data_IF_580503629965
#
_entry.id   IF_580503629965
#
_cell.length_a   1.000
_cell.length_b   1.000
_cell.length_c   1.000
_cell.angle_alpha   90.00
_cell.angle_beta   90.00
_cell.angle_gamma   90.00
#
_symmetry.space_group_name_H-M   'P 1'
#
loop_
_entity.id
_entity.type
_entity.pdbx_description
1 polymer ?
#
# COMPACT_ATOMS: atom_id res chain seq x y z
N UNK A 1 -27.01 -23.76 -1.07
CA UNK A 1 -25.71 -23.82 -0.48
C UNK A 1 -25.52 -23.48 0.84
N UNK A 2 -25.37 -24.29 1.93
CA UNK A 2 -25.50 -23.53 3.11
C UNK A 2 -24.26 -23.61 3.82
N UNK A 3 -23.66 -21.95 4.32
CA UNK A 3 -22.10 -21.90 4.56
C UNK A 3 -22.52 -21.31 5.97
N UNK A 4 -21.51 -22.30 6.94
CA UNK A 4 -21.30 -22.00 8.14
C UNK A 4 -19.82 -20.97 8.06
N UNK A 5 -19.78 -19.83 8.86
CA UNK A 5 -18.45 -18.70 9.10
C UNK A 5 -18.41 -19.13 10.68
N UNK A 6 -17.05 -19.86 10.72
CA UNK A 6 -16.66 -19.49 12.34
C UNK A 6 -15.46 -18.78 12.54
N UNK A 7 -15.59 -17.77 13.16
CA UNK A 7 -15.06 -16.54 13.49
C UNK A 7 -14.88 -15.66 14.56
N UNK A 8 -14.29 -14.76 15.14
CA UNK A 8 -14.62 -14.24 16.71
C UNK A 8 -14.10 -12.61 16.24
N UNK A 9 -15.43 -11.96 17.14
CA UNK A 9 -14.39 -10.41 17.46
C UNK A 9 -14.54 -9.79 18.96
N UNK A 10 -13.78 -9.38 19.20
CA UNK A 10 -13.77 -8.96 20.76
C UNK A 10 -12.92 -7.52 20.63
N UNK A 11 -12.68 -7.38 22.13
CA UNK A 11 -11.46 -5.85 22.41
C UNK A 11 -10.44 -6.61 22.65
N UNK A 12 -9.81 -8.02 22.62
CA UNK A 12 -8.84 -8.62 22.21
C UNK A 12 -8.58 -8.60 20.80
N UNK A 13 -9.23 -10.13 20.27
CA UNK A 13 -8.94 -10.10 18.98
C UNK A 13 -8.85 -8.82 17.70
N UNK A 14 -9.96 -8.13 18.05
CA UNK A 14 -10.04 -7.43 17.28
C UNK A 14 -11.51 -7.00 16.43
N UNK A 15 -11.22 -6.19 15.36
CA UNK A 15 -12.44 -6.31 14.38
C UNK A 15 -12.62 -7.01 12.70
N UNK A 16 -11.25 -7.55 12.42
CA UNK A 16 -10.61 -7.82 11.75
C UNK A 16 -11.53 -8.80 10.78
N UNK A 17 -11.80 -10.20 11.72
CA UNK A 17 -11.77 -11.34 11.36
C UNK A 17 -13.59 -11.21 10.66
N UNK A 18 -14.47 -10.65 10.97
CA UNK A 18 -15.68 -10.54 10.92
C UNK A 18 -15.72 -9.40 10.03
N UNK A 19 -14.99 -8.58 9.72
CA UNK A 19 -15.10 -7.15 8.79
C UNK A 19 -14.65 -8.01 7.58
N UNK A 20 -13.63 -8.54 7.63
CA UNK A 20 -13.11 -9.39 5.88
C UNK A 20 -14.16 -10.62 6.06
N UNK A 21 -14.94 -11.25 6.73
CA UNK A 21 -16.14 -12.56 6.35
C UNK A 21 -17.09 -12.04 5.52
N UNK A 22 -17.63 -10.65 6.90
CA UNK A 22 -18.72 -10.10 6.19
C UNK A 22 -18.53 -9.70 4.48
N UNK A 23 -17.39 -9.10 3.90
CA UNK A 23 -16.86 -9.10 2.71
C UNK A 23 -16.69 -10.50 1.47
N UNK A 24 -16.38 -11.62 2.30
CA UNK A 24 -15.47 -12.95 1.03
C UNK A 24 -17.55 -13.44 1.18
N UNK A 25 -18.36 -12.85 2.07
CA UNK A 25 -19.67 -14.14 2.08
C UNK A 25 -20.54 -13.22 1.36
N UNK A 26 -20.33 -11.98 0.83
CA UNK A 26 -21.03 -11.07 0.04
C UNK A 26 -20.82 -11.57 -1.18
N UNK A 27 -19.66 -12.77 -1.50
CA UNK A 27 -19.68 -12.94 -2.97
C UNK A 27 -20.59 -14.43 -3.05
N UNK A 28 -21.51 -15.16 -2.50
CA UNK A 28 -22.39 -16.19 -2.30
C UNK A 28 -23.93 -15.62 -2.05
N UNK A 29 -24.37 -14.62 -2.95
CA UNK A 29 -25.54 -13.98 -2.87
C UNK A 29 -26.68 -14.84 -2.49
N UNK A 30 -26.47 -16.22 -3.06
CA UNK A 30 -27.96 -17.26 -3.10
C UNK A 30 -27.70 -18.40 -1.94
N UNK A 31 -26.09 -17.92 -0.87
CA UNK A 31 -26.09 -18.70 0.07
C UNK A 31 -27.04 -18.55 1.43
N UNK A 32 -27.42 -20.03 2.07
CA UNK A 32 -27.75 -19.62 3.70
C UNK A 32 -26.36 -19.20 4.54
N UNK A 33 -26.49 -17.94 4.80
CA UNK A 33 -25.01 -17.41 5.87
C UNK A 33 -25.40 -17.91 7.21
N UNK A 34 -24.80 -18.34 8.19
CA UNK A 34 -24.63 -18.18 9.98
C UNK A 34 -23.29 -18.55 9.55
N UNK A 35 -23.18 -17.25 11.14
CA UNK A 35 -22.14 -16.97 11.78
C UNK A 35 -21.93 -17.76 13.31
N UNK A 36 -21.03 -18.74 13.11
CA UNK A 36 -20.52 -19.25 14.59
C UNK A 36 -19.83 -18.68 15.46
N UNK A 37 -20.15 -17.66 16.31
CA UNK A 37 -19.18 -16.85 17.12
C UNK A 37 -19.19 -16.98 18.90
N UNK A 38 -18.44 -16.81 19.29
CA UNK A 38 -18.37 -16.33 20.78
C UNK A 38 -18.50 -15.67 21.08
N UNK A 39 -19.42 -15.55 22.68
CA UNK A 39 -19.75 -14.26 22.51
C UNK A 39 -18.65 -12.90 23.96
N UNK A 40 -17.96 -12.77 23.14
CA UNK A 40 -16.83 -12.02 23.99
C UNK A 40 -16.72 -10.45 24.20
N UNK A 41 -16.27 -9.90 25.35
CA UNK A 41 -16.35 -8.78 25.19
C UNK A 41 -15.71 -8.10 24.44
N UNK A 42 -16.57 -6.52 23.68
CA UNK A 42 -16.69 -5.68 22.90
C UNK A 42 -16.32 -6.73 21.75
N UNK A 43 -17.41 -7.62 21.28
CA UNK A 43 -17.43 -8.28 19.90
C UNK A 43 -18.21 -7.39 18.84
N UNK A 44 -18.37 -7.45 17.79
CA UNK A 44 -18.85 -6.85 16.78
C UNK A 44 -20.19 -7.38 16.08
N UNK A 45 -20.53 -8.98 17.03
CA UNK A 45 -21.45 -9.42 15.92
C UNK A 45 -22.98 -8.79 15.56
N UNK A 46 -23.59 -7.75 16.28
CA UNK A 46 -24.09 -6.73 15.87
C UNK A 46 -23.78 -6.48 14.41
N UNK A 47 -22.81 -6.31 13.87
CA UNK A 47 -22.91 -6.06 12.28
C UNK A 47 -23.27 -6.83 11.01
N UNK A 48 -23.56 -8.71 11.89
CA UNK A 48 -23.57 -9.66 11.19
C UNK A 48 -24.98 -9.36 10.97
N UNK A 49 -25.74 -9.07 12.14
CA UNK A 49 -27.18 -9.02 11.89
C UNK A 49 -27.71 -7.92 11.11
N UNK A 50 -26.87 -7.01 11.46
CA UNK A 50 -27.16 -5.56 10.41
C UNK A 50 -27.53 -5.97 9.04
N UNK A 51 -26.61 -6.75 9.17
CA UNK A 51 -26.48 -7.43 7.56
C UNK A 51 -27.38 -8.65 7.05
N UNK A 52 -28.42 -9.19 8.16
CA UNK A 52 -28.99 -10.07 7.92
C UNK A 52 -28.71 -11.82 8.34
N UNK A 53 -28.03 -11.40 8.69
CA UNK A 53 -27.16 -13.00 8.43
C UNK A 53 -27.50 -13.89 10.47
N UNK A 54 -28.14 -14.85 10.14
CA UNK A 54 -28.23 -15.80 11.19
C UNK A 54 -26.65 -15.61 12.15
N UNK A 55 -26.81 -15.89 13.82
CA UNK A 55 -25.58 -16.42 14.55
C UNK A 55 -26.17 -17.13 15.98
N UNK A 56 -24.96 -18.07 15.50
CA UNK A 56 -25.22 -19.05 16.63
C UNK A 56 -24.07 -18.89 17.16
N UNK A 57 -24.02 -18.82 18.92
CA UNK A 57 -23.33 -18.29 20.02
C UNK A 57 -22.53 -19.57 20.36
N UNK A 58 -21.58 -19.86 20.51
CA UNK A 58 -20.75 -20.99 20.54
C UNK A 58 -20.74 -20.84 22.40
N UNK A 59 -20.31 -21.85 23.12
CA UNK A 59 -19.49 -21.54 23.88
C UNK A 59 -18.18 -21.85 24.74
N UNK A 60 -17.18 -22.41 23.27
CA UNK A 60 -16.19 -22.56 23.24
C UNK A 60 -15.40 -23.09 21.95
N UNK A 61 -14.20 -23.90 21.52
CA UNK A 61 -13.69 -23.75 20.49
C UNK A 61 -13.32 -25.54 20.33
N UNK A 62 -14.03 -26.00 20.75
CA UNK A 62 -14.83 -27.22 21.04
C UNK A 62 -15.38 -27.95 19.85
N UNK A 63 -14.47 -28.75 19.30
CA UNK A 63 -14.88 -29.74 17.79
C UNK A 63 -16.27 -30.03 18.15
N UNK A 64 -16.83 -31.00 19.05
CA UNK A 64 -18.02 -31.44 19.16
C UNK A 64 -19.32 -30.44 18.76
N UNK A 65 -19.16 -29.35 19.49
CA UNK A 65 -19.98 -28.16 19.40
C UNK A 65 -19.70 -27.66 18.02
N UNK A 66 -18.61 -27.34 17.42
CA UNK A 66 -19.01 -26.74 15.76
C UNK A 66 -19.08 -27.84 15.00
N UNK A 67 -19.19 -29.40 15.27
CA UNK A 67 -19.63 -30.01 14.30
C UNK A 67 -20.98 -29.97 14.38
N UNK A 68 -21.43 -30.14 15.70
CA UNK A 68 -23.02 -30.13 16.13
C UNK A 68 -23.72 -28.97 14.69
N UNK A 69 -23.20 -28.11 14.90
CA UNK A 69 -23.16 -26.90 14.39
C UNK A 69 -23.36 -27.07 12.77
N UNK A 70 -22.13 -27.52 12.41
CA UNK A 70 -22.04 -28.26 10.55
C UNK A 70 -23.40 -28.61 10.98
N UNK A 71 -23.87 -30.18 11.42
CA UNK A 71 -24.52 -30.93 11.33
C UNK A 71 -26.38 -30.41 11.41
N UNK A 72 -26.58 -29.71 11.98
CA UNK A 72 -27.54 -28.68 12.39
C UNK A 72 -28.14 -28.21 11.08
N UNK A 73 -27.21 -27.16 10.57
CA UNK A 73 -27.21 -26.69 9.91
C UNK A 73 -27.32 -26.92 7.97
N UNK A 74 -26.78 -28.38 8.06
CA UNK A 74 -26.70 -29.17 6.64
C UNK A 74 -25.92 -28.65 5.96
N UNK A 75 -24.40 -27.70 6.55
CA UNK A 75 -23.98 -26.90 5.74
C UNK A 75 -22.52 -27.67 4.82
N UNK A 76 -22.74 -27.53 3.59
CA UNK A 76 -22.16 -27.93 2.36
C UNK A 76 -20.73 -27.25 2.42
N UNK A 77 -20.74 -26.11 3.20
CA UNK A 77 -19.44 -25.55 3.73
C UNK A 77 -18.96 -25.17 4.99
N UNK A 78 -17.65 -25.23 5.34
CA UNK A 78 -17.58 -24.07 6.32
C UNK A 78 -16.79 -23.06 6.08
N UNK A 79 -16.50 -21.73 6.85
CA UNK A 79 -15.11 -20.74 6.83
C UNK A 79 -14.94 -20.41 7.87
N UNK A 80 -13.50 -20.59 8.05
CA UNK A 80 -13.05 -20.91 9.17
C UNK A 80 -11.70 -19.63 9.24
N UNK A 81 -11.94 -18.64 10.17
CA UNK A 81 -10.92 -17.27 9.78
C UNK A 81 -10.70 -17.32 11.40
N UNK A 82 -9.98 -18.00 12.18
CA UNK A 82 -9.79 -17.88 13.38
C UNK A 82 -8.47 -18.72 14.20
N UNK A 83 -7.62 -18.28 14.84
CA UNK A 83 -6.57 -18.51 14.96
C UNK A 83 -6.44 -19.54 15.94
N UNK A 84 -7.39 -20.09 16.75
CA UNK A 84 -7.10 -21.53 17.95
C UNK A 84 -7.89 -22.20 16.69
N UNK A 85 -8.09 -22.21 15.42
CA UNK A 85 -8.35 -23.66 15.03
C UNK A 85 -7.35 -23.91 13.93
N UNK A 86 -6.20 -25.27 14.12
CA UNK A 86 -5.53 -25.87 13.68
C UNK A 86 -5.66 -26.96 13.04
N UNK A 87 -4.70 -27.25 12.35
CA UNK A 87 -4.86 -28.81 11.42
C UNK A 87 -5.28 -29.71 11.96
N UNK A 88 -5.08 -30.19 13.02
CA UNK A 88 -5.84 -31.24 13.81
C UNK A 88 -7.57 -31.14 13.59
N UNK A 89 -7.58 -29.95 14.30
CA UNK A 89 -9.00 -29.62 14.40
C UNK A 89 -9.85 -29.88 13.41
N UNK A 90 -9.36 -29.09 12.22
CA UNK A 90 -9.74 -29.32 10.72
C UNK A 90 -9.92 -30.46 9.80
N UNK A 91 -9.04 -31.46 10.18
CA UNK A 91 -8.64 -32.86 10.10
C UNK A 91 -9.46 -33.78 10.56
N UNK A 92 -9.76 -33.77 11.68
CA UNK A 92 -11.05 -34.16 12.74
C UNK A 92 -11.99 -34.08 12.30
N UNK A 93 -12.54 -32.50 12.04
CA UNK A 93 -14.20 -31.87 11.56
C UNK A 93 -14.09 -32.42 9.73
N UNK A 94 -13.24 -32.45 8.87
CA UNK A 94 -13.58 -33.08 7.47
C UNK A 94 -13.39 -34.84 7.84
N UNK A 95 -12.81 -35.36 8.80
CA UNK A 95 -12.94 -36.85 8.59
C UNK A 95 -14.50 -37.20 9.39
N UNK A 96 -14.81 -36.25 10.73
CA UNK A 96 -16.25 -36.76 10.67
C UNK A 96 -17.38 -35.46 9.51
N UNK A 97 -17.36 -34.93 8.79
CA UNK A 97 -18.22 -35.17 7.74
C UNK A 97 -17.44 -34.48 6.36
N UNK A 98 -17.28 -35.91 5.62
CA UNK A 98 -16.49 -35.98 4.37
C UNK A 98 -16.67 -35.47 3.53
N UNK A 99 -17.98 -34.69 3.08
CA UNK A 99 -18.78 -34.13 2.27
C UNK A 99 -18.36 -32.42 2.03
N UNK A 100 -18.11 -32.45 3.46
CA UNK A 100 -18.21 -30.74 4.05
C UNK A 100 -16.92 -29.70 3.25
N UNK A 101 -17.21 -29.13 2.75
CA UNK A 101 -16.08 -28.01 2.18
C UNK A 101 -15.44 -27.07 3.27
N UNK A 102 -14.07 -27.51 3.95
CA UNK A 102 -13.36 -26.16 4.27
C UNK A 102 -12.90 -25.52 3.71
N UNK A 103 -12.97 -24.16 3.83
CA UNK A 103 -12.31 -23.11 3.33
C UNK A 103 -11.48 -22.22 4.52
N UNK A 104 -9.96 -21.97 4.97
CA UNK A 104 -9.75 -21.31 5.64
C UNK A 104 -8.90 -20.06 5.10
N UNK A 105 -9.35 -19.21 6.40
CA UNK A 105 -8.44 -18.05 6.11
C UNK A 105 -7.27 -17.95 6.93
N UNK A 106 -6.14 -17.85 5.85
CA UNK A 106 -4.80 -17.70 6.79
C UNK A 106 -4.25 -16.82 6.35
N UNK A 107 -3.28 -15.40 7.47
CA UNK A 107 -2.73 -14.37 7.25
C UNK A 107 -1.18 -14.82 7.34
N UNK A 108 -0.94 -15.76 8.27
CA UNK A 108 0.67 -16.24 8.90
C UNK A 108 1.25 -17.48 8.18
N UNK A 109 1.01 -17.80 7.05
CA UNK A 109 1.60 -19.20 6.54
C UNK A 109 1.63 -20.22 7.45
N UNK A 110 0.23 -20.77 8.03
CA UNK A 110 0.39 -22.01 9.08
C UNK A 110 0.03 -22.99 8.33
N UNK A 111 -0.11 -24.24 9.08
CA UNK A 111 -0.05 -25.07 8.50
C UNK A 111 -1.89 -25.31 8.86
N UNK A 112 -2.58 -26.47 7.47
CA UNK A 112 -3.65 -26.49 7.41
C UNK A 112 -4.06 -27.63 6.60
N UNK A 113 -5.30 -28.09 7.05
CA UNK A 113 -6.27 -29.20 6.30
C UNK A 113 -7.50 -28.81 5.77
N UNK A 114 -7.53 -28.00 4.41
CA UNK A 114 -8.77 -27.39 4.18
C UNK A 114 -8.74 -27.77 2.50
N UNK A 115 -9.73 -27.71 1.77
CA UNK A 115 -9.91 -27.44 0.27
C UNK A 115 -9.76 -26.39 -0.20
N UNK A 116 -9.98 -25.26 0.38
CA UNK A 116 -9.55 -24.05 -0.32
C UNK A 116 -8.78 -23.58 0.91
N UNK A 117 -7.64 -23.19 0.63
CA UNK A 117 -6.86 -21.67 1.74
C UNK A 117 -6.99 -20.32 1.13
N UNK A 118 -7.64 -19.30 1.42
CA UNK A 118 -7.53 -18.06 1.13
C UNK A 118 -6.49 -17.07 2.35
N UNK A 119 -5.21 -16.74 1.30
CA UNK A 119 -4.53 -15.55 2.01
C UNK A 119 -4.81 -14.20 1.34
N UNK A 120 -5.37 -13.54 1.59
CA UNK A 120 -6.02 -12.24 0.55
C UNK A 120 -5.16 -10.95 0.73
N UNK A 121 -3.97 -11.50 1.56
CA UNK A 121 -3.13 -10.34 1.60
C UNK A 121 -2.14 -10.11 0.36
N UNK A 122 -1.78 -8.46 0.17
CA UNK A 122 -0.90 -8.59 -0.73
C UNK A 122 0.85 -9.21 -0.80
N UNK A 123 0.83 -9.86 0.15
CA UNK A 123 2.26 -10.23 0.56
C UNK A 123 2.07 -11.56 0.13
N UNK A 124 1.46 -12.40 -0.02
CA UNK A 124 0.69 -13.56 -0.10
C UNK A 124 1.61 -14.28 -1.12
N UNK A 125 2.82 -15.15 -0.84
CA UNK A 125 3.27 -15.93 -1.67
C UNK A 125 2.63 -17.53 -1.27
N UNK A 126 2.29 -18.05 -2.86
CA UNK A 126 2.01 -19.09 -2.81
C UNK A 126 3.01 -20.27 -2.45
N UNK A 127 4.40 -19.85 -2.94
CA UNK A 127 5.12 -21.00 -2.38
C UNK A 127 5.68 -21.14 -0.56
N UNK A 128 5.12 -20.43 -0.42
CA UNK A 128 5.30 -20.49 1.39
C UNK A 128 4.56 -21.29 1.97
N UNK A 129 3.15 -21.80 1.02
CA UNK A 129 2.39 -22.83 1.63
C UNK A 129 2.56 -24.64 0.89
N UNK A 130 3.58 -24.24 0.38
CA UNK A 130 4.53 -25.81 0.11
C UNK A 130 4.85 -26.41 1.29
N UNK A 131 3.76 -27.67 0.90
CA UNK A 131 3.87 -28.67 2.04
C UNK A 131 3.22 -28.28 3.63
N UNK A 132 2.49 -26.93 3.28
CA UNK A 132 1.47 -26.67 4.60
C UNK A 132 0.35 -27.19 4.40
N UNK A 133 0.20 -27.56 3.35
CA UNK A 133 -1.96 -27.71 2.67
C UNK A 133 -2.05 -29.21 2.10
N UNK A 134 -2.58 -29.77 1.97
CA UNK A 134 -3.58 -31.16 1.52
C UNK A 134 -2.76 -30.87 -0.52
N UNK A 135 -2.23 -31.58 -1.08
CA UNK A 135 -1.94 -31.78 -2.80
C UNK A 135 -3.35 -31.03 -3.88
N UNK A 136 -4.21 -31.47 -2.85
CA UNK A 136 -5.92 -30.96 -3.73
C UNK A 136 -6.27 -29.92 -3.09
N UNK A 137 -5.54 -29.24 -2.02
CA UNK A 137 -6.18 -27.73 -1.52
C UNK A 137 -6.06 -26.89 -2.93
N UNK A 138 -7.15 -26.01 -3.11
CA UNK A 138 -7.42 -25.20 -4.15
C UNK A 138 -6.97 -23.85 -3.13
N UNK A 139 -5.61 -23.01 -3.65
CA UNK A 139 -4.73 -22.43 -3.20
C UNK A 139 -4.74 -20.41 -3.84
N UNK A 140 -5.78 -19.85 -2.97
CA UNK A 140 -5.84 -18.70 -3.57
C UNK A 140 -5.23 -17.34 -2.79
N UNK A 141 -4.01 -16.77 -2.66
CA UNK A 141 -3.23 -15.90 -2.29
C UNK A 141 -3.26 -15.01 -3.14
N UNK A 142 -2.65 -13.46 -2.81
CA UNK A 142 -2.36 -12.44 -3.27
C UNK A 142 -3.16 -11.17 -3.78
N UNK A 143 -3.00 -10.08 -4.20
CA UNK A 143 -3.52 -9.01 -4.71
C UNK A 143 -4.64 -9.45 -5.44
N UNK A 144 -5.11 -10.57 -6.13
CA UNK A 144 -6.08 -10.95 -7.13
C UNK A 144 -7.25 -11.35 -6.32
N UNK A 145 -7.11 -11.69 -5.02
CA UNK A 145 -7.87 -12.19 -3.73
C UNK A 145 -8.29 -11.62 -2.94
N UNK A 146 -7.75 -10.21 -2.99
CA UNK A 146 -7.89 -9.51 -1.74
C UNK A 146 -9.44 -8.71 -1.56
N UNK A 147 -9.37 -9.43 -0.51
CA UNK A 147 -11.41 -8.89 0.14
C UNK A 147 -11.16 -7.50 0.35
N UNK A 148 -11.93 -6.88 -0.53
CA UNK A 148 -12.34 -4.85 -0.33
C UNK A 148 -13.36 -4.47 0.00
N UNK A 149 -13.79 -4.04 0.53
CA UNK A 149 -15.05 -3.33 1.30
C UNK A 149 -15.69 -2.38 0.06
N UNK A 150 -16.75 -2.83 -0.37
CA UNK A 150 -17.65 -1.80 -1.37
C UNK A 150 -17.32 -0.08 -1.63
N UNK A 151 -17.14 0.41 -0.70
CA UNK A 151 -17.14 2.17 0.47
C UNK A 151 -16.14 2.11 -0.40
N UNK A 152 -14.61 1.24 -0.51
CA UNK A 152 -13.12 1.38 -1.08
C UNK A 152 -13.13 1.74 -3.15
N UNK A 153 -14.12 0.73 -3.17
CA UNK A 153 -14.48 0.63 -4.86
C UNK A 153 -15.07 2.04 -5.56
N UNK A 154 -16.01 2.46 -4.75
CA UNK A 154 -16.96 3.18 -4.96
C UNK A 154 -15.74 4.58 -4.79
N UNK A 155 -15.29 4.52 -3.86
CA UNK A 155 -14.20 6.26 -3.86
C UNK A 155 -13.14 6.15 -4.85
N UNK A 156 -12.72 5.15 -5.06
CA UNK A 156 -11.94 4.85 -5.90
C UNK A 156 -12.33 5.52 -6.84
N UNK A 157 -13.31 5.30 -8.01
CA UNK A 157 -14.13 5.94 -8.67
C UNK A 157 -14.09 6.93 -8.58
N UNK A 158 -13.98 7.79 -7.96
CA UNK A 158 -14.20 9.27 -7.50
C UNK A 158 -13.24 10.39 -7.93
N UNK A 159 -11.70 9.16 -7.97
CA UNK A 159 -10.14 9.64 -7.57
C UNK A 159 -10.12 10.31 -6.30
N UNK A 160 -8.53 10.63 -6.49
CA UNK A 160 -7.71 10.69 -5.16
C UNK A 160 -8.64 12.61 -4.88
N UNK A 161 -8.97 12.83 -3.47
CA UNK A 161 -9.81 13.96 -3.19
C UNK A 161 -8.84 15.08 -2.42
N UNK A 162 -7.25 14.75 -2.54
CA UNK A 162 -6.34 15.45 -1.47
C UNK A 162 -6.12 16.81 -1.59
N UNK A 163 -5.85 17.74 -0.74
CA UNK A 163 -5.92 18.99 -0.48
C UNK A 163 -4.46 19.33 -1.00
N UNK A 164 -3.68 18.83 -1.80
CA UNK A 164 -2.45 19.57 -2.11
C UNK A 164 -2.36 20.96 -2.30
N UNK A 165 -3.08 21.52 -2.72
CA UNK A 165 -3.38 23.05 -3.31
C UNK A 165 -3.72 23.90 -2.16
N UNK A 166 -3.83 23.49 -0.86
CA UNK A 166 -4.88 24.21 0.00
C UNK A 166 -3.70 24.81 1.53
N UNK A 167 -2.80 24.31 1.33
CA UNK A 167 -1.65 24.98 2.66
C UNK A 167 -2.19 24.16 3.93
N UNK A 168 -2.94 23.37 4.29
CA UNK A 168 -3.23 22.81 5.34
C UNK A 168 -3.51 21.10 4.74
N UNK A 169 -2.68 20.33 5.14
CA UNK A 169 -2.62 18.68 4.90
C UNK A 169 -3.52 18.29 5.97
N UNK A 170 -4.24 16.96 5.44
CA UNK A 170 -4.96 16.49 6.23
C UNK A 170 -4.65 14.66 6.41
N UNK A 171 -4.23 14.51 7.53
CA UNK A 171 -3.41 13.45 7.77
C UNK A 171 -4.27 12.03 8.78
N UNK A 172 -4.77 11.23 8.25
CA UNK A 172 -5.55 10.34 8.42
C UNK A 172 -4.60 9.09 9.45
N UNK A 173 -4.83 9.15 10.75
CA UNK A 173 -4.22 8.11 11.46
C UNK A 173 -5.66 7.25 12.40
N UNK A 174 -5.00 5.68 12.01
CA UNK A 174 -5.70 4.58 12.50
C UNK A 174 -4.92 3.85 13.02
N UNK A 175 -4.68 3.03 14.33
CA UNK A 175 -3.85 2.21 15.52
C UNK A 175 -4.14 1.03 15.48
N UNK A 176 -5.20 0.70 14.34
CA UNK A 176 -6.22 -0.48 15.08
C UNK A 176 -7.69 -0.36 15.60
N UNK A 177 -8.35 -1.00 15.93
CA UNK A 177 -10.00 -1.07 16.55
C UNK A 177 -9.54 -0.87 18.15
N UNK A 178 -8.63 -1.78 18.80
CA UNK A 178 -8.13 -1.96 20.25
C UNK A 178 -7.35 -0.66 20.44
N UNK A 179 -6.32 -0.55 20.12
CA UNK A 179 -4.98 -0.09 20.03
C UNK A 179 -4.24 -0.39 21.51
N UNK A 180 -3.80 -1.24 21.35
CA UNK A 180 -3.18 -2.05 22.52
C UNK A 180 -1.91 -1.45 23.70
N UNK A 181 -1.17 -0.65 22.35
CA UNK A 181 0.18 0.14 22.54
C UNK A 181 -0.12 1.88 23.21
N UNK A 182 -1.54 1.88 23.30
CA UNK A 182 -1.79 3.35 23.40
C UNK A 182 -1.68 4.68 22.76
N UNK A 183 -0.46 4.33 21.61
CA UNK A 183 0.41 5.11 20.75
C UNK A 183 -0.09 6.36 19.73
N UNK A 184 -1.43 5.96 19.62
CA UNK A 184 -2.63 7.49 18.97
C UNK A 184 -1.91 8.76 19.70
N UNK A 185 -1.68 8.54 20.49
CA UNK A 185 -1.36 10.19 21.34
C UNK A 185 -0.12 10.59 21.05
N UNK A 186 1.19 9.49 20.85
CA UNK A 186 2.24 10.15 20.89
C UNK A 186 2.87 10.11 19.24
N UNK A 187 1.94 9.63 18.49
CA UNK A 187 1.82 10.00 17.39
C UNK A 187 1.06 11.49 16.70
N UNK A 188 0.13 11.66 17.55
CA UNK A 188 -0.40 13.27 17.65
C UNK A 188 0.14 14.13 18.41
N UNK A 189 1.14 13.85 19.25
CA UNK A 189 2.02 15.26 19.72
C UNK A 189 3.26 14.89 18.58
N UNK A 190 3.55 14.04 18.36
CA UNK A 190 4.88 14.13 17.22
C UNK A 190 4.25 14.86 15.74
N UNK A 191 2.77 14.53 15.53
CA UNK A 191 2.51 15.27 14.27
C UNK A 191 1.90 16.83 14.59
N UNK A 192 2.29 17.53 15.81
CA UNK A 192 1.70 18.93 15.89
C UNK A 192 3.45 19.35 15.89
N UNK A 193 4.10 18.94 15.58
CA UNK A 193 5.43 19.66 15.61
C UNK A 193 5.83 20.01 13.86
N UNK A 194 4.87 19.56 13.08
CA UNK A 194 4.74 20.00 11.28
C UNK A 194 3.25 20.93 11.42
N UNK A 195 3.98 22.24 10.72
CA UNK A 195 2.61 23.07 10.40
C UNK A 195 2.03 22.70 9.98
N UNK A 196 0.49 23.50 9.79
CA UNK A 196 -0.75 23.18 9.01
C UNK A 196 -1.11 21.75 8.64
N UNK A 197 -0.72 20.70 9.77
CA UNK A 197 -1.62 19.33 9.70
C UNK A 197 -2.90 19.80 10.24
N UNK A 198 -3.76 19.01 9.66
CA UNK A 198 -5.05 18.58 10.27
C UNK A 198 -5.20 17.22 10.63
N UNK A 199 -5.43 16.34 11.69
CA UNK A 199 -5.49 15.08 12.09
C UNK A 199 -6.79 14.27 11.92
N UNK A 200 -6.95 13.92 11.49
CA UNK A 200 -8.15 12.35 11.56
C UNK A 200 -8.39 11.52 11.85
N UNK A 201 -8.26 11.30 13.62
CA UNK A 201 -8.07 10.14 14.31
C UNK A 201 -9.33 8.36 14.47
N UNK A 202 -9.04 7.92 13.73
CA UNK A 202 -9.94 6.71 13.69
C UNK A 202 -9.63 5.76 14.44
N UNK A 203 -11.14 5.31 15.44
CA UNK A 203 -10.54 4.23 16.70
C UNK A 203 -12.22 3.53 16.72
N UNK A 204 -12.05 2.81 17.28
CA UNK A 204 -13.77 2.59 18.03
C UNK A 204 -13.91 1.82 19.30
N UNK A 205 -15.07 2.11 20.12
CA UNK A 205 -15.80 2.29 21.23
C UNK A 205 -15.09 0.98 21.86
N UNK A 206 -14.48 -0.21 21.10
CA UNK A 206 -13.09 -1.25 21.65
C UNK A 206 -12.04 -0.68 22.28
N UNK A 207 -11.87 -0.07 22.25
CA UNK A 207 -10.61 0.98 22.52
C UNK A 207 -10.23 1.21 23.99
N UNK A 208 -9.55 0.65 24.71
CA UNK A 208 -9.17 0.80 26.10
C UNK A 208 -9.15 2.04 26.63
N UNK A 209 -8.17 2.72 25.75
CA UNK A 209 -7.73 3.73 25.81
C UNK A 209 -8.60 5.50 25.48
N UNK A 210 -10.23 4.79 25.07
CA UNK A 210 -10.38 5.91 24.39
C UNK A 210 -11.64 7.46 25.11
N UNK A 211 -10.96 6.52 26.44
CA UNK A 211 -11.45 7.92 27.64
C UNK A 211 -10.42 8.90 27.45
N UNK A 212 -9.22 8.30 27.49
CA UNK A 212 -8.21 9.10 27.95
C UNK A 212 -7.79 10.30 26.19
N UNK A 213 -7.73 9.07 25.34
CA UNK A 213 -7.80 9.72 23.99
C UNK A 213 -8.75 10.84 23.54
N UNK A 214 -10.59 10.69 24.16
CA UNK A 214 -11.19 12.00 24.52
C UNK A 214 -10.51 12.78 24.98
N UNK A 215 -10.32 12.93 26.03
CA UNK A 215 -9.96 14.11 26.69
C UNK A 215 -8.68 14.75 26.10
N UNK A 216 -7.77 13.75 25.54
CA UNK A 216 -6.67 14.49 25.08
C UNK A 216 -7.14 15.34 23.88
N UNK A 217 -7.86 14.86 22.78
CA UNK A 217 -8.49 15.96 21.63
C UNK A 217 -9.57 16.99 21.75
N UNK A 218 -9.86 16.85 23.40
CA UNK A 218 -11.32 17.85 24.06
C UNK A 218 -10.90 19.45 23.44
N UNK A 219 -9.51 19.89 23.75
CA UNK A 219 -8.84 21.32 23.07
C UNK A 219 -7.87 21.37 22.22
N UNK A 220 -8.25 20.29 21.05
CA UNK A 220 -7.50 20.59 20.05
C UNK A 220 -7.82 20.60 18.49
N UNK A 221 -8.38 21.97 18.54
CA UNK A 221 -9.19 22.32 17.01
C UNK A 221 -8.97 21.66 15.75
N UNK A 222 -7.22 21.35 15.54
CA UNK A 222 -6.51 21.02 14.41
C UNK A 222 -6.86 19.24 14.77
N UNK A 223 -7.55 18.55 15.23
CA UNK A 223 -8.03 16.97 15.75
C UNK A 223 -9.07 16.68 15.45
N UNK A 224 -9.17 16.08 14.92
CA UNK A 224 -10.98 15.34 14.83
C UNK A 224 -11.16 14.14 15.04
N UNK A 225 -11.58 13.58 16.03
CA UNK A 225 -11.76 12.63 16.22
C UNK A 225 -13.15 11.47 15.66
N UNK A 226 -12.68 10.51 15.34
CA UNK A 226 -14.14 9.37 14.89
C UNK A 226 -14.12 8.35 15.51
N UNK A 227 -15.33 8.35 15.54
CA UNK A 227 -15.51 6.76 16.87
C UNK A 227 -16.43 5.96 15.79
N UNK A 228 -16.07 4.67 15.43
CA UNK A 228 -16.89 3.68 14.64
C UNK A 228 -17.54 4.76 13.51
N UNK A 229 -16.71 5.73 12.75
CA UNK A 229 -17.12 6.18 10.99
C UNK A 229 -17.49 5.01 10.56
N UNK A 230 -18.35 5.26 9.38
CA UNK A 230 -18.83 4.49 8.76
C UNK A 230 -18.44 4.92 7.12
N UNK A 231 -17.37 6.02 7.75
CA UNK A 231 -17.02 7.35 6.15
C UNK A 231 -15.33 6.48 5.73
N UNK A 232 -14.73 5.65 6.32
CA UNK A 232 -13.55 5.15 6.79
C UNK A 232 -12.73 5.30 5.21
N UNK A 233 -13.11 4.59 3.80
CA UNK A 233 -12.56 5.00 2.76
C UNK A 233 -12.70 6.47 2.17
N UNK A 234 -14.01 7.42 2.50
CA UNK A 234 -14.30 8.66 1.83
C UNK A 234 -13.00 9.51 3.01
N UNK A 235 -12.80 9.31 4.20
CA UNK A 235 -11.43 10.03 5.12
C UNK A 235 -9.95 9.31 4.06
N UNK A 236 -9.92 8.67 4.53
CA UNK A 236 -8.70 7.63 3.68
C UNK A 236 -8.10 8.61 2.29
N UNK A 237 -9.41 8.57 1.04
CA UNK A 237 -9.42 9.05 -0.15
C UNK A 237 -9.37 10.76 -0.37
N UNK A 238 -9.36 11.57 0.98
CA UNK A 238 -9.52 12.88 1.11
C UNK A 238 -7.92 12.56 2.03
N UNK A 239 -7.54 12.23 2.56
CA UNK A 239 -5.70 12.09 3.11
C UNK A 239 -4.79 12.44 1.97
N UNK A 240 -3.50 13.44 2.79
CA UNK A 240 -2.94 13.82 2.13
C UNK A 240 -1.85 12.45 2.14
N UNK A 241 -1.59 11.82 3.71
CA UNK A 241 -0.95 10.67 3.90
C UNK A 241 -1.91 10.21 5.33
N UNK A 242 -1.80 8.11 5.42
CA UNK A 242 -1.76 7.97 6.18
C UNK A 242 -0.85 7.71 7.36
N UNK A 243 -1.19 7.30 8.48
CA UNK A 243 -0.17 6.93 9.49
C UNK A 243 -1.42 5.37 9.95
N UNK A 244 -1.13 4.43 9.93
CA UNK A 244 -1.47 2.99 9.93
C UNK A 244 -0.69 1.66 10.58
N UNK A 245 -1.57 0.63 10.95
CA UNK A 245 -0.66 -0.44 11.37
C UNK A 245 -0.60 -1.24 10.19
N UNK A 246 0.28 -2.21 9.99
CA UNK A 246 0.38 -3.33 8.37
C UNK A 246 -0.29 -4.42 9.14
N UNK A 247 -1.59 -3.97 8.39
CA UNK A 247 -2.55 -5.04 8.45
C UNK A 247 -3.36 -5.10 7.23
N UNK A 248 -4.44 -5.71 7.03
CA UNK A 248 -5.50 -5.64 6.08
C UNK A 248 -5.94 -4.55 5.58
N UNK A 249 -5.73 -3.44 6.57
CA UNK A 249 -5.73 -1.56 6.34
C UNK A 249 -4.94 -1.03 5.03
N UNK A 250 -3.74 -2.07 4.99
CA UNK A 250 -2.69 -1.48 4.09
C UNK A 250 -3.40 -2.22 2.19
N UNK A 251 -3.93 -3.84 2.15
CA UNK A 251 -4.55 -3.70 1.13
C UNK A 251 -5.94 -2.75 0.62
N UNK A 252 -6.41 -1.86 1.77
CA UNK A 252 -7.38 -1.15 0.92
C UNK A 252 -6.70 0.33 0.64
N UNK A 253 -5.37 1.04 1.56
CA UNK A 253 -4.41 2.08 1.00
C UNK A 253 -4.09 2.12 -0.34
N UNK A 254 -3.76 0.61 -0.38
CA UNK A 254 -2.72 -0.02 -2.17
C UNK A 254 -3.84 0.58 -2.74
N UNK A 255 -5.08 0.14 -2.62
CA UNK A 255 -6.30 -0.04 -3.77
C UNK A 255 -6.38 1.61 -4.35
N UNK A 256 -6.67 2.33 -3.04
CA UNK A 256 -6.51 3.63 -2.98
C UNK A 256 -5.83 4.47 -3.66
N UNK A 257 -4.06 4.11 -3.32
CA UNK A 257 -3.39 4.41 -3.94
C UNK A 257 -2.94 5.94 -3.06
N UNK A 258 -3.00 5.79 -1.23
CA UNK A 258 -3.17 6.74 -0.72
C UNK A 258 -1.38 6.61 -0.37
N UNK A 259 -0.65 7.98 0.09
CA UNK A 259 0.49 7.66 0.83
C UNK A 259 0.27 7.27 2.39
N UNK A 260 1.38 6.28 2.31
CA UNK A 260 0.97 5.61 4.07
C UNK A 260 2.45 6.11 4.94
N UNK A 261 2.57 5.57 6.07
CA UNK A 261 3.27 5.12 6.95
C UNK A 261 2.74 4.08 8.05
N UNK A 262 3.35 3.03 8.04
CA UNK A 262 3.23 1.60 8.45
C UNK A 262 3.49 1.60 9.96
N UNK A 263 3.14 1.16 10.96
CA UNK A 263 3.87 1.09 12.58
C UNK A 263 3.16 -0.10 12.56
N UNK A 264 4.45 -1.45 12.85
CA UNK A 264 4.09 -2.55 13.36
C UNK A 264 3.78 -2.50 15.48
N UNK A 265 2.52 -3.15 15.72
CA UNK A 265 2.21 -2.96 16.65
C UNK A 265 1.63 -4.17 17.68
N UNK A 266 1.60 -5.58 16.51
CA UNK A 266 1.79 -6.78 17.17
C UNK A 266 2.03 -7.79 16.42
N UNK A 267 2.52 -9.44 16.23
CA UNK A 267 3.10 -10.01 15.59
C UNK A 267 2.40 -10.73 14.23
N UNK A 268 0.97 -10.52 14.51
CA UNK A 268 0.55 -10.89 13.11
C UNK A 268 0.62 -10.43 12.06
N UNK A 269 1.36 -8.92 12.68
CA UNK A 269 1.56 -7.77 11.53
C UNK A 269 3.36 -8.36 10.57
N UNK A 270 4.04 -9.52 10.71
CA UNK A 270 5.19 -9.52 10.60
C UNK A 270 5.08 -9.26 9.41
N UNK A 271 4.34 -10.40 8.31
CA UNK A 271 4.25 -10.45 7.41
C UNK A 271 4.20 -9.29 6.58
N UNK A 272 3.10 -8.78 6.76
CA UNK A 272 2.77 -7.64 6.10
C UNK A 272 3.90 -6.02 5.81
N UNK A 273 4.32 -6.02 7.62
CA UNK A 273 5.83 -5.66 7.65
C UNK A 273 6.94 -5.63 6.56
N UNK A 274 7.24 -7.08 6.99
CA UNK A 274 8.22 -7.84 6.18
C UNK A 274 8.13 -7.11 4.22
N UNK A 275 6.96 -7.50 3.79
CA UNK A 275 6.89 -7.16 2.72
C UNK A 275 6.80 -5.33 1.95
N UNK A 276 6.27 -4.70 3.29
CA UNK A 276 6.39 -3.63 2.70
C UNK A 276 8.06 -2.69 2.81
N UNK A 277 8.76 -3.41 4.31
CA UNK A 277 10.22 -3.30 3.86
C UNK A 277 11.11 -3.58 2.54
N UNK A 278 10.78 -4.63 2.16
CA UNK A 278 11.23 -5.62 0.82
C UNK A 278 11.06 -4.70 -0.12
N UNK A 279 9.63 -3.86 0.09
CA UNK A 279 9.59 -2.82 -1.12
C UNK A 279 9.25 -1.01 -1.26
N UNK A 280 10.46 -1.61 -0.05
CA UNK A 280 10.87 -0.28 -0.12
C UNK A 280 9.85 1.24 0.60
N UNK A 281 8.64 0.80 1.24
CA UNK A 281 7.72 1.31 1.87
C UNK A 281 7.74 2.33 2.85
N UNK A 282 7.09 3.34 2.86
CA UNK A 282 7.41 4.01 4.46
C UNK A 282 6.68 3.12 6.31
N UNK A 283 7.41 1.97 6.21
CA UNK A 283 7.25 1.03 7.48
C UNK A 283 8.39 1.15 9.06
N UNK A 284 7.52 1.19 10.12
CA UNK A 284 8.43 0.80 11.26
C UNK A 284 8.07 -0.51 11.97
N UNK A 285 9.43 -1.15 12.57
CA UNK A 285 9.05 -2.41 13.34
C UNK A 285 8.39 -2.22 14.36
N UNK A 286 8.46 -0.78 15.20
CA UNK A 286 8.06 -0.21 16.61
C UNK A 286 7.93 1.16 16.37
N UNK A 287 6.67 1.93 17.05
CA UNK A 287 6.26 3.13 17.46
C UNK A 287 8.11 4.08 17.67
N UNK A 288 8.64 4.87 16.96
CA UNK A 288 10.01 5.62 17.01
C UNK A 288 9.67 6.72 16.90
N UNK A 289 10.35 7.99 17.76
CA UNK A 289 10.07 9.27 17.11
C UNK A 289 10.87 9.69 16.53
N UNK A 290 12.15 9.17 16.21
CA UNK A 290 13.00 9.90 15.26
C UNK A 290 12.38 9.42 13.90
N UNK A 291 12.92 8.19 13.90
CA UNK A 291 12.59 7.58 12.72
C UNK A 291 10.80 7.86 12.03
N UNK A 292 10.14 8.05 12.85
CA UNK A 292 8.70 8.32 12.61
C UNK A 292 8.71 9.99 11.90
N UNK A 293 9.38 10.82 12.39
CA UNK A 293 9.33 12.26 12.53
C UNK A 293 9.80 12.71 10.96
N UNK A 294 11.05 11.76 10.60
CA UNK A 294 11.77 11.51 9.28
C UNK A 294 10.82 11.77 8.34
N UNK A 295 9.62 10.51 8.31
CA UNK A 295 9.11 9.35 7.57
C UNK A 295 8.11 10.54 7.32
N UNK A 296 7.93 11.39 8.38
CA UNK A 296 6.76 12.02 8.17
C UNK A 296 7.17 13.30 7.08
N UNK A 297 8.68 13.89 7.41
CA UNK A 297 8.94 15.03 6.67
C UNK A 297 9.15 14.58 5.60
N UNK A 298 9.75 13.47 4.71
CA UNK A 298 9.84 12.59 3.77
C UNK A 298 8.41 12.44 2.68
N UNK A 299 7.65 11.72 3.60
CA UNK A 299 5.99 11.93 2.72
C UNK A 299 5.38 13.83 2.64
N UNK A 300 5.81 14.56 3.36
CA UNK A 300 5.29 16.37 3.23
C UNK A 300 6.16 16.46 2.14
N UNK A 301 7.85 16.58 1.91
CA UNK A 301 8.11 16.74 0.63
C UNK A 301 8.23 16.55 -0.25
N UNK A 302 7.73 14.51 -0.83
CA UNK A 302 6.50 13.68 -1.22
C UNK A 302 5.45 14.80 -2.26
N UNK A 303 4.66 14.94 -0.81
CA UNK A 303 3.47 16.04 -1.36
C UNK A 303 3.61 16.91 -1.68
N UNK A 304 5.11 17.63 -1.95
CA UNK A 304 5.19 18.88 -2.49
C UNK A 304 5.92 19.30 -3.86
N UNK A 305 6.11 17.49 -4.57
CA UNK A 305 7.07 17.88 -6.31
C UNK A 305 6.02 18.09 -7.05
N UNK A 306 6.47 18.94 -7.88
CA UNK A 306 5.67 19.34 -8.82
C UNK A 306 6.54 18.97 -10.51
N UNK A 307 5.74 18.52 -11.57
CA UNK A 307 6.41 18.30 -12.29
C UNK A 307 6.02 19.16 -13.37
N UNK A 308 6.99 20.21 -13.70
CA UNK A 308 6.96 21.34 -14.59
C UNK A 308 7.51 20.57 -16.43
N UNK A 309 6.17 20.89 -17.58
CA UNK A 309 7.03 20.13 -18.81
C UNK A 309 7.71 21.58 -19.15
N UNK A 310 8.59 20.63 -20.09
CA UNK A 310 10.16 21.57 -20.63
C UNK A 310 9.52 22.85 -21.83
N UNK A 311 7.84 22.47 -22.11
CA UNK A 311 7.35 23.30 -22.99
C UNK A 311 6.92 24.73 -22.32
N UNK A 312 6.24 24.05 -21.28
CA UNK A 312 5.72 25.35 -20.03
C UNK A 312 7.06 26.18 -19.63
N UNK A 313 8.13 25.65 -19.64
CA UNK A 313 9.25 26.90 -18.66
C UNK A 313 9.12 27.87 -19.11
N UNK A 314 9.48 28.96 -18.23
CA UNK A 314 10.07 29.89 -18.25
C UNK A 314 11.52 30.37 -18.82
N UNK A 315 12.06 31.44 -19.75
CA UNK A 315 13.31 31.46 -20.05
C UNK A 315 14.62 31.33 -19.08
N UNK A 316 14.00 31.78 -17.93
CA UNK A 316 15.37 31.64 -17.04
C UNK A 316 15.08 30.31 -16.99
N UNK A 317 14.41 29.62 -16.54
CA UNK A 317 14.29 27.60 -16.59
C UNK A 317 15.10 27.39 -17.70
N UNK A 318 14.43 27.52 -18.72
CA UNK A 318 15.07 26.92 -20.09
C UNK A 318 16.44 27.15 -19.63
N UNK A 319 17.51 28.39 -19.56
CA UNK A 319 18.80 28.53 -19.35
C UNK A 319 19.12 27.27 -18.11
N UNK A 320 18.20 27.93 -16.79
CA UNK A 320 18.98 27.09 -16.33
C UNK A 320 19.39 25.38 -16.06
N UNK A 321 18.55 24.40 -16.75
CA UNK A 321 18.48 23.07 -17.32
C UNK A 321 19.02 23.21 -18.17
N UNK A 322 19.70 24.20 -18.90
CA UNK A 322 21.09 24.09 -19.89
C UNK A 322 22.10 23.97 -19.18
N UNK A 323 22.42 24.77 -18.57
CA UNK A 323 23.41 25.24 -17.45
C UNK A 323 23.75 23.94 -16.31
N UNK A 324 22.67 22.94 -16.17
CA UNK A 324 22.69 22.01 -15.38
C UNK A 324 23.06 20.73 -16.44
N UNK A 325 22.38 20.76 -17.86
CA UNK A 325 23.15 19.53 -18.14
C UNK A 325 24.02 19.73 -19.01
N UNK A 326 25.04 20.83 -19.02
CA UNK A 326 26.37 20.91 -19.64
C UNK A 326 27.03 21.04 -18.53
N UNK A 327 26.97 21.05 -17.14
CA UNK A 327 27.77 21.07 -16.16
C UNK A 327 28.28 19.88 -16.00
N UNK A 328 29.91 19.89 -15.95
CA UNK A 328 30.78 18.32 -16.12
C UNK A 328 30.03 17.08 -15.40
N UNK A 329 29.92 17.31 -14.00
CA UNK A 329 29.41 16.86 -13.26
C UNK A 329 27.94 15.85 -13.50
N UNK A 330 27.35 16.10 -14.57
CA UNK A 330 26.07 15.82 -15.49
C UNK A 330 26.47 15.30 -16.62
N UNK A 331 27.21 16.12 -17.61
CA UNK A 331 27.46 15.63 -18.75
C UNK A 331 28.49 14.47 -18.83
N UNK A 332 29.44 14.13 -17.82
CA UNK A 332 29.95 13.09 -17.75
C UNK A 332 29.76 11.55 -18.32
N UNK A 333 28.48 11.71 -17.42
CA UNK A 333 26.92 10.56 -17.42
C UNK A 333 26.09 10.16 -18.54
N UNK A 334 26.20 11.60 -19.52
CA UNK A 334 25.62 11.38 -20.90
C UNK A 334 26.04 10.69 -22.17
N UNK A 335 25.51 10.38 -23.21
CA UNK A 335 25.80 10.27 -24.43
C UNK A 335 26.41 11.14 -24.83
N UNK A 336 25.51 12.29 -25.30
CA UNK A 336 26.29 13.50 -26.07
C UNK A 336 26.97 14.50 -24.93
N UNK A 337 28.14 14.08 -25.27
CA UNK A 337 29.15 15.03 -24.71
C UNK A 337 29.85 16.18 -24.89
N UNK A 338 29.21 16.84 -25.99
CA UNK A 338 29.34 18.21 -26.31
C UNK A 338 28.88 19.17 -25.57
N UNK A 339 29.06 20.52 -25.92
CA UNK A 339 28.63 21.68 -24.96
C UNK A 339 27.53 22.04 -26.00
N UNK A 340 26.11 21.90 -25.09
CA UNK A 340 25.02 22.43 -26.21
C UNK A 340 24.84 23.57 -26.22
N UNK A 341 24.90 24.37 -27.10
CA UNK A 341 24.90 26.45 -27.20
C UNK A 341 22.78 26.35 -26.76
N UNK A 342 23.04 27.40 -26.62
CA UNK A 342 21.66 27.81 -26.32
C UNK A 342 20.46 28.34 -27.29
N UNK A 343 21.06 28.26 -28.27
CA UNK A 343 20.10 28.38 -29.32
C UNK A 343 19.52 26.86 -29.83
N UNK A 344 20.41 25.48 -29.98
CA UNK A 344 20.12 24.35 -30.06
C UNK A 344 19.37 23.54 -28.75
N UNK A 345 19.62 24.22 -27.57
CA UNK A 345 18.96 24.05 -26.45
C UNK A 345 16.93 24.53 -26.57
N UNK A 346 16.94 25.79 -27.23
CA UNK A 346 15.44 26.22 -26.85
C UNK A 346 14.91 25.52 -28.52
N UNK A 347 15.76 24.74 -29.29
CA UNK A 347 15.27 24.66 -30.70
C UNK A 347 14.65 23.61 -30.40
N UNK A 348 15.67 22.77 -29.37
CA UNK A 348 15.23 20.93 -28.96
C UNK A 348 14.02 21.38 -28.58
N UNK A 349 13.61 22.20 -27.28
CA UNK A 349 12.07 22.64 -26.67
C UNK A 349 11.17 22.73 -27.19
N UNK A 350 11.51 23.78 -28.24
CA UNK A 350 10.38 23.98 -29.43
C UNK A 350 10.00 22.73 -30.20
N UNK A 351 10.62 22.03 -30.46
CA UNK A 351 10.19 19.86 -31.26
C UNK A 351 9.58 19.61 -30.68
N UNK A 352 9.55 20.00 -29.14
CA UNK A 352 9.03 18.78 -28.26
C UNK A 352 7.42 18.84 -28.22
N UNK A 353 7.18 20.57 -28.55
CA UNK A 353 5.57 20.08 -28.58
C UNK A 353 5.13 19.84 -29.95
N UNK A 354 5.57 18.88 -30.65
CA UNK A 354 4.92 18.41 -31.63
C UNK A 354 5.43 16.18 -31.29
N UNK A 355 5.84 16.13 -30.28
CA UNK A 355 6.65 14.93 -30.06
C UNK A 355 5.87 14.39 -28.67
N UNK A 356 5.55 12.84 -29.26
CA UNK A 356 4.64 11.78 -28.55
C UNK A 356 5.49 10.88 -27.99
N UNK A 357 6.82 10.65 -28.38
CA UNK A 357 7.63 9.56 -27.99
C UNK A 357 8.59 10.09 -27.15
N UNK A 358 8.08 10.98 -26.22
CA UNK A 358 9.12 11.98 -25.55
C UNK A 358 8.66 13.02 -24.94
N UNK A 359 9.10 13.06 -23.53
CA UNK A 359 8.12 13.92 -22.28
C UNK A 359 9.95 14.32 -21.43
N UNK A 360 9.70 15.81 -21.12
CA UNK A 360 11.00 16.23 -20.35
C UNK A 360 10.29 16.92 -19.33
N UNK A 361 10.69 17.12 -18.14
CA UNK A 361 9.83 18.05 -16.96
C UNK A 361 11.39 18.22 -16.17
N UNK A 362 10.78 19.45 -15.90
CA UNK A 362 11.72 19.98 -14.44
C UNK A 362 11.21 20.00 -13.38
N UNK A 363 12.03 19.19 -11.96
CA UNK A 363 10.84 18.44 -10.72
C UNK A 363 11.27 19.53 -10.42
N UNK A 364 10.30 20.06 -9.44
CA UNK A 364 10.79 20.61 -8.41
C UNK A 364 10.16 20.06 -6.98
N UNK A 365 10.32 20.89 -5.99
CA UNK A 365 10.29 20.27 -4.60
C UNK A 365 10.14 21.29 -3.63
N UNK A 366 9.44 22.34 -2.77
CA UNK A 366 8.60 23.32 -2.04
C UNK A 366 8.75 24.51 -3.18
N UNK A 367 8.71 24.59 -4.49
CA UNK A 367 8.61 25.25 -5.29
C UNK A 367 10.15 25.57 -6.07
N UNK A 368 11.14 24.92 -5.48
CA UNK A 368 12.40 24.76 -5.52
C UNK A 368 12.91 23.41 -7.08
N UNK A 369 13.84 24.28 -7.60
CA UNK A 369 14.08 23.53 -8.70
C UNK A 369 15.01 22.64 -8.67
N UNK A 370 14.91 20.89 -8.41
CA UNK A 370 15.98 19.93 -7.89
C UNK A 370 16.49 19.09 -8.98
N UNK A 371 16.07 18.83 -10.05
CA UNK A 371 16.51 18.00 -11.25
C UNK A 371 15.81 18.00 -12.15
N UNK A 372 16.15 17.23 -13.21
CA UNK A 372 15.17 16.48 -14.59
C UNK A 372 14.77 15.54 -14.76
N UNK A 373 13.54 15.28 -15.43
CA UNK A 373 13.56 14.06 -15.46
C UNK A 373 12.86 13.65 -16.86
N UNK A 374 13.57 12.80 -17.66
CA UNK A 374 12.57 12.59 -18.60
C UNK A 374 12.14 11.05 -19.25
N UNK A 375 11.18 11.15 -20.25
CA UNK A 375 10.59 9.95 -20.41
C UNK A 375 10.86 9.88 -22.38
N UNK A 376 11.88 8.59 -22.72
CA UNK A 376 11.89 8.48 -24.35
C UNK A 376 11.49 7.40 -25.35
N UNK A 377 11.10 7.25 -25.99
CA UNK A 377 10.55 5.91 -26.49
C UNK A 377 9.26 5.73 -25.84
N UNK A 378 8.32 6.34 -25.99
CA UNK A 378 7.14 6.20 -25.02
C UNK A 378 6.37 5.84 -26.03
N UNK A 379 6.10 4.31 -26.16
CA UNK A 379 5.09 3.22 -26.52
C UNK A 379 4.23 2.74 -26.06
N UNK A 380 3.57 3.67 -26.08
CA UNK A 380 1.84 3.23 -25.20
C UNK A 380 1.14 2.06 -25.66
N UNK A 381 1.48 1.44 -26.94
CA UNK A 381 0.60 0.11 -27.49
C UNK A 381 1.08 -1.03 -26.81
N UNK A 382 2.85 -1.16 -26.80
CA UNK A 382 3.36 -1.90 -26.26
C UNK A 382 3.66 -1.63 -24.52
N UNK A 383 3.08 -0.52 -24.67
CA UNK A 383 3.21 -0.50 -22.68
C UNK A 383 4.58 -0.26 -22.19
N UNK A 384 5.49 0.63 -22.80
CA UNK A 384 6.57 0.58 -22.49
C UNK A 384 7.62 1.73 -22.63
N UNK A 385 8.31 2.39 -21.94
CA UNK A 385 9.07 3.73 -21.79
C UNK A 385 10.28 3.52 -21.34
N UNK A 386 11.50 4.30 -21.93
CA UNK A 386 12.72 4.78 -21.30
C UNK A 386 12.86 6.19 -20.49
N UNK A 387 13.44 5.97 -19.44
CA UNK A 387 13.74 7.57 -18.83
C UNK A 387 14.98 7.27 -18.04
N UNK A 388 15.20 8.91 -18.51
CA UNK A 388 16.35 9.33 -17.42
C UNK A 388 16.06 10.59 -16.63
N UNK A 389 16.97 10.85 -16.28
CA UNK A 389 17.16 11.81 -14.64
C UNK A 389 18.72 12.25 -14.53
N UNK A 390 18.65 13.41 -14.25
CA UNK A 390 19.63 13.96 -13.54
C UNK A 390 19.00 15.08 -12.60
N UNK A 391 20.13 15.16 -11.67
CA UNK A 391 19.91 16.19 -10.20
C UNK A 391 20.52 17.89 -10.67
N UNK A 392 20.01 18.61 -9.86
CA UNK A 392 20.40 20.25 -9.81
C UNK A 392 21.88 19.91 -9.43
N UNK A 393 23.38 20.58 -9.67
CA UNK A 393 24.21 19.84 -9.57
C UNK A 393 24.91 20.11 -8.28
N UNK A 394 24.26 21.34 -7.56
CA UNK A 394 24.58 22.01 -6.45
C UNK A 394 23.88 20.97 -5.01
N UNK A 395 22.99 20.11 -5.60
CA UNK A 395 22.32 19.89 -4.15
C UNK A 395 22.53 18.32 -4.10
N UNK A 396 22.78 17.87 -3.03
CA UNK A 396 22.62 16.26 -2.51
C UNK A 396 21.39 15.44 -2.38
N UNK A 397 21.12 14.30 -2.49
CA UNK A 397 19.91 13.31 -1.58
C UNK A 397 18.99 13.40 -2.68
N UNK A 398 18.60 14.16 -3.82
CA UNK A 398 17.14 14.57 -3.97
C UNK A 398 17.00 13.00 -5.32
N UNK A 399 17.94 11.97 -5.16
CA UNK A 399 17.56 10.80 -6.68
C UNK A 399 16.50 10.29 -6.16
N UNK A 400 15.88 10.28 -4.29
CA UNK A 400 14.82 9.27 -3.84
C UNK A 400 13.63 10.03 -4.56
N UNK A 401 13.60 11.67 -4.25
CA UNK A 401 12.30 12.22 -4.89
C UNK A 401 12.56 12.01 -6.39
N UNK A 402 13.50 12.39 -6.98
CA UNK A 402 13.06 11.79 -8.73
C UNK A 402 12.72 10.83 -9.07
N UNK A 403 13.44 9.71 -8.07
CA UNK A 403 13.18 8.73 -8.88
C UNK A 403 11.44 7.73 -8.49
N UNK A 404 11.06 8.32 -7.33
CA UNK A 404 9.42 8.39 -7.00
C UNK A 404 8.51 9.18 -7.96
N UNK A 405 9.17 10.55 -8.68
CA UNK A 405 8.47 11.32 -9.40
C UNK A 405 8.41 10.64 -10.84
N UNK A 406 9.58 9.67 -10.86
CA UNK A 406 9.26 8.71 -12.18
C UNK A 406 8.55 7.51 -12.16
N UNK A 407 8.30 6.95 -11.15
CA UNK A 407 7.64 5.73 -11.30
C UNK A 407 6.21 6.25 -11.03
N UNK A 408 5.43 7.12 -10.45
CA UNK A 408 4.83 7.94 -10.30
C UNK A 408 4.32 8.31 -11.61
N UNK A 409 5.04 8.96 -12.40
CA UNK A 409 4.42 9.62 -13.79
C UNK A 409 4.44 8.53 -14.64
N UNK A 410 5.58 7.45 -15.01
CA UNK A 410 4.99 5.97 -15.54
C UNK A 410 3.93 5.21 -15.58
N UNK A 411 3.98 5.07 -14.02
CA UNK A 411 2.95 3.95 -13.40
C UNK A 411 1.57 4.43 -13.57
N UNK A 412 1.79 5.92 -13.16
CA UNK A 412 -0.09 6.09 -12.77
C UNK A 412 -0.68 7.17 -13.75
N UNK A 413 0.16 7.91 -14.67
CA UNK A 413 0.03 9.02 -15.58
C UNK A 413 -0.11 8.44 -17.24
N UNK A 414 1.33 7.91 -17.79
CA UNK A 414 1.52 7.02 -18.68
C UNK A 414 0.80 5.29 -18.98
N UNK A 415 0.53 4.95 -17.45
CA UNK A 415 -0.38 3.50 -17.53
C UNK A 415 0.77 2.64 -18.49
N UNK A 416 2.25 2.52 -17.98
CA UNK A 416 2.63 1.59 -18.79
C UNK A 416 3.00 0.11 -18.18
N UNK A 417 3.88 -0.64 -18.92
CA UNK A 417 3.84 -1.58 -17.71
C UNK A 417 5.06 -2.34 -17.19
N UNK A 418 6.19 -1.77 -18.44
CA UNK A 418 7.56 -1.64 -18.19
C UNK A 418 8.18 0.04 -18.30
N UNK A 419 9.35 -0.37 -17.62
CA UNK A 419 10.19 1.24 -17.62
C UNK A 419 11.94 0.47 -17.75
N UNK A 420 12.48 1.16 -18.19
CA UNK A 420 13.28 0.98 -19.33
C UNK A 420 14.65 2.36 -18.27
N UNK A 421 15.71 2.11 -18.20
CA UNK A 421 16.85 2.68 -18.45
C UNK A 421 18.47 2.18 -18.48
N UNK A 422 19.46 3.05 -19.54
CA UNK A 422 20.41 3.04 -19.78
C UNK A 422 21.31 3.42 -19.33
N UNK A 423 22.35 2.88 -18.12
CA UNK A 423 23.03 3.54 -17.55
C UNK A 423 24.68 3.22 -17.53
N UNK A 424 25.86 4.15 -17.65
CA UNK A 424 26.91 3.79 -18.25
C UNK A 424 27.30 2.90 -16.82
N UNK A 425 28.06 1.73 -17.10
CA UNK A 425 28.50 0.61 -16.08
C UNK A 425 29.53 1.22 -15.09
N UNK A 426 30.30 2.14 -15.08
CA UNK A 426 31.02 2.77 -14.42
C UNK A 426 30.04 3.81 -13.43
N UNK A 427 28.76 4.10 -13.35
CA UNK A 427 27.93 4.65 -12.80
C UNK A 427 27.44 3.86 -11.93
N UNK A 428 27.82 3.91 -10.53
CA UNK A 428 27.57 2.96 -9.33
C UNK A 428 26.80 3.45 -8.72
N UNK A 429 26.54 5.19 -8.50
CA UNK A 429 25.91 5.33 -7.83
C UNK A 429 23.80 5.48 -8.33
N UNK A 430 24.25 5.36 -9.70
CA UNK A 430 22.92 5.79 -10.25
C UNK A 430 21.80 4.19 -10.52
N UNK A 431 23.34 3.13 -10.93
CA UNK A 431 22.95 1.82 -11.11
C UNK A 431 22.30 1.63 -8.90
N UNK A 432 22.92 1.56 -8.10
CA UNK A 432 22.60 1.49 -6.80
C UNK A 432 21.25 2.23 -6.32
N UNK A 433 21.15 3.21 -6.91
CA UNK A 433 19.96 3.95 -7.24
C UNK A 433 18.49 3.20 -7.70
N UNK A 434 19.06 2.70 -8.75
CA UNK A 434 17.92 2.06 -9.74
C UNK A 434 17.59 0.76 -8.94
N UNK A 435 18.55 -0.16 -8.54
CA UNK A 435 18.57 -1.18 -7.74
C UNK A 435 17.53 -1.18 -6.36
N UNK A 436 17.72 -0.01 -5.92
CA UNK A 436 16.55 0.24 -4.24
C UNK A 436 15.43 0.34 -5.27
N UNK A 437 14.75 0.47 -6.39
CA UNK A 437 13.68 0.12 -6.73
C UNK A 437 12.83 -0.83 -7.74
N UNK A 438 13.95 -2.03 -7.35
CA UNK A 438 13.67 -3.06 -8.01
C UNK A 438 13.71 -3.21 -9.65
N UNK A 439 14.32 -2.42 -9.63
CA UNK A 439 15.04 -1.99 -11.41
C UNK A 439 16.59 -3.37 -11.50
N UNK A 440 16.28 -4.54 -12.17
CA UNK A 440 17.31 -5.45 -12.58
C UNK A 440 18.30 -5.36 -14.03
N UNK A 441 19.30 -5.43 -14.19
CA UNK A 441 19.80 -5.66 -15.03
C UNK A 441 19.47 -6.49 -15.94
N UNK A 442 19.21 -6.34 -16.89
CA UNK A 442 18.65 -7.51 -18.56
C UNK A 442 19.18 -7.50 -19.57
N UNK A 443 20.42 -6.57 -19.84
CA UNK A 443 20.77 -6.70 -20.97
C UNK A 443 22.50 -5.31 -20.80
N UNK A 444 23.65 -5.79 -21.57
CA UNK A 444 24.51 -4.52 -21.71
C UNK A 444 24.85 -4.74 -23.66
N UNK A 445 25.64 -3.09 -23.57
CA UNK A 445 25.49 -3.18 -25.27
C UNK A 445 26.65 -2.15 -24.36
N UNK A 446 27.33 -1.49 -25.96
CA UNK A 446 28.66 -0.54 -25.55
C UNK A 446 28.09 0.35 -26.91
N UNK A 447 28.53 1.92 -26.05
CA UNK A 447 28.17 2.89 -26.83
C UNK A 447 29.39 4.06 -26.42
N UNK A 448 29.80 4.51 -27.55
CA UNK A 448 30.85 5.52 -27.37
C UNK A 448 32.23 4.93 -26.96
N UNK A 449 32.51 3.23 -27.17
CA UNK A 449 33.68 2.31 -26.14
C UNK A 449 33.70 2.40 -24.88
N UNK A 450 32.12 2.53 -24.52
CA UNK A 450 31.91 2.34 -22.81
C UNK A 450 30.80 1.50 -22.95
N UNK A 451 30.87 1.12 -21.56
CA UNK A 451 30.15 -0.15 -21.27
C UNK A 451 28.18 0.44 -20.63
N UNK A 452 27.72 -0.28 -21.22
CA UNK A 452 25.97 0.53 -21.20
C UNK A 452 25.49 -0.75 -20.68
N UNK A 453 24.57 -0.47 -19.34
CA UNK A 453 24.00 -1.70 -18.86
C UNK A 453 22.31 -1.44 -19.16
N UNK A 454 21.51 -2.08 -19.31
CA UNK A 454 19.98 -2.17 -20.07
C UNK A 454 19.28 -2.29 -18.37
N UNK A 455 18.67 -1.54 -17.27
CA UNK A 455 18.01 -2.35 -16.40
C UNK A 455 16.50 -1.86 -16.84
N UNK A 456 15.74 -2.62 -15.97
CA UNK A 456 14.01 -2.83 -16.27
C UNK A 456 13.71 -3.04 -14.70
N UNK A 457 11.89 -2.54 -14.96
CA UNK A 457 11.03 -2.03 -13.94
C UNK A 457 10.10 -2.89 -14.62
N UNK A 458 9.46 -3.87 -14.04
CA UNK A 458 8.08 -4.42 -14.66
C UNK A 458 6.71 -4.03 -13.68
N UNK A 459 5.54 -3.27 -13.75
CA UNK A 459 4.42 -3.01 -12.98
C UNK A 459 4.06 -4.37 -12.32
N UNK A 460 4.45 -5.54 -12.26
CA UNK A 460 3.85 -6.93 -11.77
C UNK A 460 3.01 -6.80 -10.21
N UNK A 461 3.69 -5.68 -9.75
CA UNK A 461 4.12 -5.93 -8.40
C UNK A 461 3.58 -4.10 -7.84
N UNK A 462 2.96 -3.13 -7.84
CA UNK A 462 2.87 -2.28 -7.46
C UNK A 462 1.29 -1.68 -6.89
#
# INVERSE_FOLDING_TARGET
MNILVRADSSSFIGTGHIMRDLVLIEQYPNANIVFATQNFPGNISHKIKDKGYAIEILKSNDIEELDALVKKHASDMIVIDHYGIDYNFEKELKVKNPTLKIMVLDDTYEKHYCDILLNHNIYADETKYQGLIPENCELRCGAKFTLLREEFRVEKVKGRQNNINRGKLNVFVAMGGIDHTNINIDILELLREFSNIHMHVITTTANRHLAELKAYVADKSNITLHINTKQIAKLMNKADFTIVTPSVTINEIFYLGVPFIAIKTAENQRFMYEYLKENNFAALEHFDHTQLSQKISEQIDELKVALVNFIDLSQEEKKMILEWRNHERIRRWMFTQDIIELNDHLEYIESLKERKDRLYFLVKCNLKPIGVIDFTKIDLENGHSEFGVYSNPTIKGVGRILMKAILNYAFSVLKIDRLFSEVFEDNYRAIQLYEQYNFSKINSKTINRRNVIVMELKNENR
#
